data_IF_933806271796
#
_entry.id   IF_933806271796
#
_cell.length_a   1.000
_cell.length_b   1.000
_cell.length_c   1.000
_cell.angle_alpha   90.00
_cell.angle_beta   90.00
_cell.angle_gamma   90.00
#
_symmetry.space_group_name_H-M   'P 1'
#
loop_
_entity.id
_entity.type
_entity.pdbx_description
1 polymer ?
#
# COMPACT_ATOMS: atom_id res chain seq x y z
N UNK A 1 -5.89 3.80 -20.05
CA UNK A 1 -4.91 2.54 -20.41
C UNK A 1 -5.63 0.47 -20.58
N UNK A 2 -5.81 0.13 -18.79
CA UNK A 2 -6.32 -1.11 -18.82
C UNK A 2 -7.78 -1.23 -18.86
N UNK A 3 -8.76 0.09 -17.77
CA UNK A 3 -9.59 -0.49 -17.84
C UNK A 3 -10.57 0.56 -19.29
N UNK A 4 -10.09 0.53 -20.36
CA UNK A 4 -10.57 1.00 -21.48
C UNK A 4 -10.15 -0.13 -22.52
N UNK A 5 -9.14 -1.23 -22.51
CA UNK A 5 -8.77 -2.69 -22.64
C UNK A 5 -9.24 -3.33 -22.58
N UNK A 6 -10.35 -3.80 -21.66
CA UNK A 6 -11.09 -4.85 -21.14
C UNK A 6 -12.35 -4.46 -20.79
N UNK A 7 -13.09 -5.66 -20.87
CA UNK A 7 -14.30 -5.58 -19.99
C UNK A 7 -14.77 -5.99 -18.72
N UNK A 8 -13.39 -6.69 -18.34
CA UNK A 8 -13.46 -7.15 -17.11
C UNK A 8 -13.35 -5.94 -15.88
N UNK A 9 -13.67 -6.06 -14.56
CA UNK A 9 -13.51 -5.13 -13.61
C UNK A 9 -11.96 -4.91 -13.18
N UNK A 10 -11.52 -3.39 -13.41
CA UNK A 10 -10.26 -3.76 -13.04
C UNK A 10 -9.58 -2.49 -11.75
N UNK A 11 -8.95 -2.68 -10.98
CA UNK A 11 -9.11 -1.98 -9.69
C UNK A 11 -7.52 -1.36 -9.71
N UNK A 12 -7.40 -0.03 -9.26
CA UNK A 12 -5.82 0.04 -8.92
C UNK A 12 -5.91 -0.53 -7.28
N UNK A 13 -4.32 -0.79 -6.86
CA UNK A 13 -3.85 -1.26 -5.85
C UNK A 13 -3.80 -0.19 -4.29
N UNK A 14 -3.52 0.63 -5.18
CA UNK A 14 -3.54 1.90 -4.24
C UNK A 14 -5.06 2.42 -3.87
N UNK A 15 -5.69 2.33 -5.01
CA UNK A 15 -7.31 3.31 -4.70
C UNK A 15 -8.02 1.93 -4.16
N UNK A 16 -7.50 0.55 -3.74
CA UNK A 16 -8.04 -0.45 -3.00
C UNK A 16 -7.49 -0.31 -1.47
N UNK A 17 -5.95 0.45 -1.50
CA UNK A 17 -5.66 0.29 -0.15
C UNK A 17 -6.48 1.50 0.74
N UNK A 18 -6.33 2.95 0.07
CA UNK A 18 -7.20 4.03 0.23
C UNK A 18 -8.44 3.83 0.88
N UNK A 19 -9.45 3.30 -0.10
CA UNK A 19 -10.79 2.91 0.70
C UNK A 19 -10.75 1.59 1.58
N UNK A 20 -9.92 0.47 1.99
CA UNK A 20 -9.80 -0.43 2.94
C UNK A 20 -9.20 0.58 4.25
N UNK A 21 -8.37 1.89 4.25
CA UNK A 21 -7.92 2.46 5.01
C UNK A 21 -8.99 2.88 5.55
N UNK A 22 -9.56 3.86 5.17
CA UNK A 22 -10.81 4.66 4.91
C UNK A 22 -12.06 4.32 5.87
N UNK A 23 -12.37 2.96 5.72
CA UNK A 23 -13.35 2.27 6.02
C UNK A 23 -12.57 1.79 7.28
N UNK A 24 -11.51 1.77 8.07
CA UNK A 24 -10.69 0.52 9.18
C UNK A 24 -10.25 1.94 9.65
N UNK A 25 -10.23 3.11 10.08
CA UNK A 25 -9.48 3.90 10.59
C UNK A 25 -9.92 5.40 10.08
N UNK A 26 -9.55 6.47 10.67
CA UNK A 26 -9.48 7.70 10.76
C UNK A 26 -8.62 8.34 9.87
N UNK A 27 -7.35 7.77 10.01
CA UNK A 27 -6.50 8.89 9.39
C UNK A 27 -5.48 7.96 8.74
N UNK A 28 -5.03 8.09 7.55
CA UNK A 28 -4.27 6.84 6.92
C UNK A 28 -2.87 7.57 6.60
N UNK A 29 -1.97 7.08 6.82
CA UNK A 29 -0.76 7.02 6.40
C UNK A 29 0.25 6.08 5.35
N UNK A 30 1.30 6.32 4.77
CA UNK A 30 1.60 5.45 3.41
C UNK A 30 3.07 5.44 4.06
N UNK A 31 3.38 4.16 3.85
CA UNK A 31 5.09 3.92 4.22
C UNK A 31 5.45 3.01 2.84
N UNK A 32 6.77 3.69 2.27
CA UNK A 32 6.82 3.01 0.62
C UNK A 32 8.64 2.70 0.69
N UNK A 33 8.93 2.18 -0.60
CA UNK A 33 10.28 1.98 -0.70
C UNK A 33 11.65 2.62 -1.43
N UNK A 34 10.84 3.43 -2.30
CA UNK A 34 11.23 3.90 -3.21
C UNK A 34 11.97 5.50 -2.95
N UNK A 35 13.76 5.79 -3.26
CA UNK A 35 14.27 6.71 -3.53
C UNK A 35 13.66 7.88 -4.50
N UNK A 36 12.70 8.76 -4.51
CA UNK A 36 12.11 9.68 -5.84
C UNK A 36 11.14 10.00 -5.79
N UNK A 37 9.99 8.62 -5.47
CA UNK A 37 8.65 9.23 -5.97
C UNK A 37 7.80 9.92 -5.16
N UNK A 38 8.34 10.15 -4.09
CA UNK A 38 7.50 11.11 -2.84
C UNK A 38 6.49 11.83 -3.42
N UNK A 39 6.47 12.81 -4.65
CA UNK A 39 5.81 13.75 -5.42
C UNK A 39 4.87 13.08 -6.38
N UNK A 40 5.06 11.99 -6.79
CA UNK A 40 3.95 11.09 -7.77
C UNK A 40 2.88 10.71 -6.49
N UNK A 41 3.22 10.05 -5.52
CA UNK A 41 1.77 9.39 -5.15
C UNK A 41 1.42 10.51 -4.25
N UNK A 42 2.19 11.75 -3.46
CA UNK A 42 0.63 12.54 -2.98
C UNK A 42 -0.18 13.02 -4.06
N UNK A 43 0.31 13.44 -5.41
CA UNK A 43 -0.80 13.67 -6.56
C UNK A 43 -1.62 12.81 -6.64
N UNK A 44 -1.34 11.39 -6.68
CA UNK A 44 -2.13 10.25 -7.02
C UNK A 44 -3.15 9.93 -6.02
N UNK A 45 -2.83 10.11 -4.46
CA UNK A 45 -3.39 10.23 -3.15
C UNK A 45 -4.22 11.37 -3.55
N UNK A 46 -3.80 12.46 -3.69
CA UNK A 46 -5.01 13.47 -3.66
C UNK A 46 -6.21 13.36 -4.81
N UNK A 47 -5.55 12.90 -6.21
CA UNK A 47 -6.64 12.91 -7.13
C UNK A 47 -7.90 11.92 -6.81
N UNK A 48 -7.34 10.95 -5.99
CA UNK A 48 -7.91 9.88 -5.57
C UNK A 48 -9.36 10.01 -4.58
N UNK A 49 -8.36 10.70 -3.77
CA UNK A 49 -9.48 11.87 -3.04
C UNK A 49 -10.50 12.88 -3.07
N UNK A 50 -9.80 13.78 -4.38
CA UNK A 50 -10.48 14.36 -5.40
C UNK A 50 -10.32 15.88 -4.68
N UNK A 51 -9.17 15.64 -3.37
CA UNK A 51 -8.62 17.55 -2.67
C UNK A 51 -8.24 16.94 -1.33
N UNK A 52 -7.36 18.18 -0.72
CA UNK A 52 -6.13 17.67 0.06
C UNK A 52 -7.50 17.18 1.49
N UNK A 53 -7.06 16.10 2.01
CA UNK A 53 -7.68 15.59 2.67
C UNK A 53 -7.11 15.43 4.23
N UNK A 54 -7.98 15.87 5.63
CA UNK A 54 -6.93 15.55 6.74
C UNK A 54 -7.34 14.25 6.82
N UNK A 55 -7.67 13.19 6.50
CA UNK A 55 -7.89 11.46 6.59
C UNK A 55 -6.46 11.04 6.38
N UNK A 56 -6.14 12.04 5.54
CA UNK A 56 -4.09 11.71 4.73
C UNK A 56 -3.38 11.92 5.71
N UNK A 57 -2.81 11.52 6.43
CA UNK A 57 -1.79 11.95 7.73
C UNK A 57 -0.17 11.82 6.82
N UNK A 58 -0.08 11.49 5.62
CA UNK A 58 1.17 11.51 4.36
C UNK A 58 1.83 10.63 4.09
N UNK A 59 3.20 10.82 3.83
CA UNK A 59 3.45 9.53 3.05
C UNK A 59 4.78 9.64 3.27
N UNK A 60 5.34 8.62 3.91
CA UNK A 60 6.87 8.26 3.82
C UNK A 60 7.54 7.52 3.73
N UNK A 61 8.36 8.04 2.54
CA UNK A 61 9.96 6.54 1.77
C UNK A 61 10.65 6.58 2.37
N UNK A 62 11.16 5.06 2.94
CA UNK A 62 12.11 4.72 3.62
C UNK A 62 13.51 4.33 2.82
N UNK A 63 13.57 4.56 1.76
CA UNK A 63 14.60 4.82 1.04
C UNK A 63 15.61 3.66 0.86
N UNK A 64 14.64 2.74 0.50
CA UNK A 64 15.00 1.48 0.12
C UNK A 64 15.18 0.93 -1.13
N UNK A 65 15.58 0.04 -1.93
CA UNK A 65 15.60 -0.38 -3.47
C UNK A 65 14.91 -1.33 -3.25
N UNK A 66 14.25 -2.23 -4.39
CA UNK A 66 13.73 -3.39 -4.48
C UNK A 66 13.92 -4.23 -3.81
N UNK A 67 15.21 -4.35 -4.52
CA UNK A 67 16.46 -4.97 -4.70
C UNK A 67 17.36 -5.16 -3.19
N UNK A 68 17.59 -4.23 -3.04
CA UNK A 68 17.88 -3.98 -1.18
C UNK A 68 16.87 -4.51 -0.06
N UNK A 69 15.40 -4.50 -0.91
CA UNK A 69 14.76 -5.31 0.90
C UNK A 69 14.66 -6.61 0.54
N UNK A 70 15.10 -7.60 -0.51
CA UNK A 70 15.07 -9.13 -0.99
C UNK A 70 16.10 -9.44 -0.60
N UNK A 71 17.46 -8.99 -0.78
CA UNK A 71 18.69 -9.77 -0.79
C UNK A 71 19.79 -8.49 0.18
N UNK A 72 19.23 -7.55 0.98
CA UNK A 72 20.07 -6.37 1.06
C UNK A 72 20.17 -6.95 2.78
N UNK A 73 20.78 -5.76 3.75
CA UNK A 73 20.93 -6.58 4.97
C UNK A 73 19.59 -5.75 5.70
N UNK A 74 19.04 -7.24 6.39
CA UNK A 74 17.96 -7.42 7.11
C UNK A 74 18.02 -6.33 8.36
N UNK A 75 19.19 -6.16 9.20
CA UNK A 75 19.50 -5.41 9.74
C UNK A 75 19.26 -3.16 9.71
N UNK A 76 19.48 -3.11 8.47
CA UNK A 76 19.18 -1.79 7.90
C UNK A 76 17.92 -1.97 7.42
N UNK A 77 17.03 -2.72 6.94
CA UNK A 77 15.80 -2.93 6.35
C UNK A 77 15.19 -2.75 8.09
N UNK A 78 15.50 -3.69 8.71
CA UNK A 78 14.42 -3.17 10.14
C UNK A 78 14.66 -2.30 10.38
N UNK A 79 15.95 -1.33 10.57
CA UNK A 79 15.97 0.20 10.81
C UNK A 79 15.14 0.87 10.49
N UNK A 80 15.34 0.97 8.82
CA UNK A 80 14.46 1.86 8.05
C UNK A 80 12.91 2.05 7.93
N UNK A 81 12.38 0.72 8.05
CA UNK A 81 11.18 0.54 8.30
C UNK A 81 10.67 1.20 9.56
N UNK A 82 10.98 0.69 11.01
CA UNK A 82 11.37 1.07 12.36
C UNK A 82 10.96 2.76 12.28
N UNK A 83 12.27 3.25 11.73
CA UNK A 83 12.20 4.75 11.58
C UNK A 83 10.92 5.38 10.65
N UNK A 84 10.72 4.75 9.21
CA UNK A 84 9.45 5.45 8.74
C UNK A 84 8.08 5.68 9.52
N UNK A 85 8.00 3.95 10.09
CA UNK A 85 7.03 3.82 10.89
C UNK A 85 6.66 5.08 12.33
N UNK A 86 7.85 5.49 12.59
CA UNK A 86 8.06 6.29 13.98
C UNK A 86 7.63 7.91 12.91
N UNK A 87 8.14 7.87 12.15
CA UNK A 87 7.61 9.47 11.50
C UNK A 87 6.01 9.13 10.92
N UNK A 88 5.68 8.31 10.48
CA UNK A 88 4.13 8.08 10.42
C UNK A 88 3.31 8.12 11.08
N UNK A 89 3.53 7.45 12.50
CA UNK A 89 3.04 7.75 13.91
C UNK A 89 2.83 8.86 14.51
N UNK A 90 4.15 9.75 13.99
CA UNK A 90 4.16 11.09 14.69
C UNK A 90 3.28 12.03 13.74
N UNK A 91 2.93 11.74 12.36
CA UNK A 91 1.99 12.46 11.39
C UNK A 91 0.19 12.07 12.03
N UNK A 92 -0.06 10.96 13.30
CA UNK A 92 -0.98 10.59 13.38
C UNK A 92 -2.27 9.67 12.79
N UNK A 93 -1.20 9.02 12.09
CA UNK A 93 -1.49 7.73 11.27
C UNK A 93 -2.28 6.44 12.12
N UNK A 94 -3.49 6.29 11.97
CA UNK A 94 -3.82 4.84 13.08
C UNK A 94 -3.66 3.78 11.98
N UNK A 95 -3.63 4.32 10.91
CA UNK A 95 -3.84 2.96 9.43
C UNK A 95 -2.54 3.28 8.91
N UNK A 96 -1.68 2.25 8.10
CA UNK A 96 -0.39 2.41 7.75
C UNK A 96 -0.73 1.60 6.44
N UNK A 97 -0.40 1.70 5.16
CA UNK A 97 -1.08 1.15 3.71
C UNK A 97 0.93 1.13 3.93
N UNK A 98 0.91 -0.38 3.24
CA UNK A 98 1.93 -0.67 3.03
C UNK A 98 1.95 -0.81 1.23
N UNK A 99 2.87 -0.15 0.68
CA UNK A 99 2.77 0.64 -1.08
C UNK A 99 4.27 0.15 -1.02
N UNK A 100 4.77 -1.05 -2.24
CA UNK A 100 5.29 -0.01 -3.19
C UNK A 100 4.87 0.45 -4.13
N UNK A 101 5.54 1.81 -5.06
CA UNK A 101 5.57 2.69 -5.87
C UNK A 101 6.33 2.63 -6.67
N UNK A 102 6.03 1.86 -7.40
CA UNK A 102 6.76 1.55 -8.84
C UNK A 102 5.33 1.49 -9.92
N UNK A 103 5.97 1.17 -11.00
CA UNK A 103 4.86 0.98 -12.10
C UNK A 103 4.65 -0.47 -12.49
N UNK A 104 3.39 -0.22 -12.94
CA UNK A 104 3.07 -1.67 -14.12
C UNK A 104 3.44 -2.99 -13.73
N UNK A 105 3.06 -4.01 -13.34
CA UNK A 105 3.22 -5.48 -13.68
C UNK A 105 2.04 -6.22 -13.22
N UNK A 106 1.02 -6.55 -14.47
CA UNK A 106 0.05 -7.87 -14.15
C UNK A 106 0.25 -8.73 -13.41
N UNK A 107 -0.12 -8.63 -12.34
CA UNK A 107 0.13 -9.91 -11.13
C UNK A 107 -0.66 -10.90 -11.10
N UNK A 108 0.00 -11.96 -12.21
CA UNK A 108 -0.22 -13.34 -12.64
C UNK A 108 0.17 -13.96 -11.34
N UNK A 109 -0.57 -14.29 -9.94
CA UNK A 109 -0.58 -14.90 -9.48
C UNK A 109 -1.28 -16.19 -9.59
N UNK A 110 0.32 -17.57 -9.18
CA UNK A 110 -0.40 -19.16 -9.79
C UNK A 110 -1.00 -19.35 -8.73
N UNK A 111 -2.68 -19.52 -9.00
CA UNK A 111 -3.19 -19.97 -7.84
C UNK A 111 -4.48 -19.89 -7.43
N UNK A 112 -4.99 -18.54 -7.72
CA UNK A 112 -6.23 -17.85 -7.53
C UNK A 112 -6.99 -17.65 -8.99
N UNK A 113 -7.16 -19.00 -9.90
CA UNK A 113 -7.77 -19.16 -11.08
C UNK A 113 -9.19 -18.54 -10.66
N UNK A 114 -9.64 -17.63 -11.46
CA UNK A 114 -10.56 -17.69 -11.95
C UNK A 114 -10.58 -16.62 -12.93
N UNK A 115 -10.92 -16.67 -14.37
CA UNK A 115 -10.93 -15.72 -15.25
C UNK A 115 -11.19 -14.32 -15.57
N UNK A 116 -11.91 -13.79 -14.19
CA UNK A 116 -13.02 -12.63 -14.78
C UNK A 116 -12.19 -11.49 -13.88
N UNK A 117 -11.34 -11.02 -13.23
CA UNK A 117 -10.74 -10.41 -12.89
C UNK A 117 -9.35 -9.61 -13.09
N UNK A 118 -8.96 -8.40 -12.86
CA UNK A 118 -7.55 -7.57 -13.40
C UNK A 118 -6.96 -6.93 -12.16
N UNK A 119 -6.32 -7.49 -11.32
CA UNK A 119 -5.72 -6.19 -10.37
C UNK A 119 -4.18 -6.06 -10.85
N UNK A 120 -4.44 -4.46 -11.17
CA UNK A 120 -3.33 -3.60 -11.02
C UNK A 120 -2.70 -3.37 -10.50
N UNK A 121 -1.21 -4.22 -10.09
CA UNK A 121 0.17 -4.37 -9.41
C UNK A 121 1.27 -3.93 -10.04
N UNK A 122 1.85 -2.69 -9.10
CA UNK A 122 3.04 -2.37 -9.19
C UNK A 122 4.13 -3.48 -8.93
N UNK A 123 4.90 -4.31 -9.88
CA UNK A 123 5.81 -5.26 -9.35
C UNK A 123 6.61 -4.61 -8.49
N UNK A 124 6.42 -5.21 -7.05
CA UNK A 124 7.29 -5.06 -5.87
C UNK A 124 6.71 -5.74 -4.82
N UNK A 125 7.03 -7.16 -4.53
CA UNK A 125 7.10 -8.03 -3.43
C UNK A 125 7.48 -7.71 -2.32
N UNK A 126 8.67 -6.20 -2.24
CA UNK A 126 9.16 -5.67 -1.29
C UNK A 126 8.96 -5.24 -0.17
N UNK A 127 7.40 -5.65 -0.07
CA UNK A 127 6.81 -4.83 1.57
C UNK A 127 5.90 -5.62 1.87
N UNK A 128 5.72 -7.17 1.30
CA UNK A 128 4.37 -7.84 1.90
C UNK A 128 5.34 -8.79 2.45
N UNK A 129 4.40 -8.70 3.95
CA UNK A 129 5.59 -9.66 4.79
C UNK A 129 5.39 -8.05 6.28
N UNK A 130 5.91 -6.86 6.00
CA UNK A 130 6.64 -6.08 6.75
C UNK A 130 5.71 -5.59 7.48
N UNK A 131 4.85 -5.86 7.89
CA UNK A 131 3.07 -5.18 8.85
C UNK A 131 4.16 -5.26 10.02
N UNK A 132 4.51 -6.68 10.31
CA UNK A 132 4.74 -6.70 11.82
C UNK A 132 5.96 -5.65 12.11
N UNK A 133 6.79 -5.15 11.59
CA UNK A 133 7.91 -4.07 11.44
C UNK A 133 7.30 -2.95 11.44
N UNK A 134 6.05 -2.61 10.81
CA UNK A 134 5.33 -1.19 11.22
C UNK A 134 5.05 -1.30 12.65
N UNK A 135 4.43 -2.55 12.78
CA UNK A 135 3.35 -2.42 13.81
C UNK A 135 4.99 -2.49 15.19
N UNK A 136 5.75 -2.50 15.21
CA UNK A 136 6.70 -2.92 16.21
C UNK A 136 7.42 -1.25 16.48
N UNK A 137 7.96 -1.09 15.23
CA UNK A 137 8.15 1.04 15.00
C UNK A 137 7.66 1.61 15.78
N UNK A 138 5.94 1.64 15.60
CA UNK A 138 4.62 2.29 16.80
C UNK A 138 5.27 2.16 18.06
N UNK A 139 5.45 0.93 18.53
CA UNK A 139 5.18 0.33 20.17
C UNK A 139 6.49 0.54 20.36
N UNK A 140 7.40 0.70 19.70
CA UNK A 140 9.11 1.55 20.23
C UNK A 140 9.14 2.78 19.62
N UNK A 141 8.11 3.23 19.49
CA UNK A 141 8.09 5.15 19.32
C UNK A 141 6.89 5.14 20.61
N UNK A 142 6.10 4.45 21.18
CA UNK A 142 5.43 4.82 22.43
C UNK A 142 3.85 5.12 21.62
N UNK A 143 3.73 4.42 20.52
CA UNK A 143 2.38 4.85 19.71
C UNK A 143 1.44 3.78 20.03
N UNK A 144 0.07 3.38 19.81
CA UNK A 144 -0.77 2.39 19.56
C UNK A 144 -0.38 1.95 18.67
N UNK A 145 -0.69 0.10 18.60
CA UNK A 145 -0.22 -0.39 17.32
C UNK A 145 -1.53 0.00 16.53
N UNK A 146 -0.98 0.49 14.61
CA UNK A 146 -1.86 0.68 13.82
C UNK A 146 -2.40 -0.24 13.11
N UNK A 147 -3.65 -0.19 12.55
CA UNK A 147 -3.93 -1.19 11.48
C UNK A 147 -3.25 -1.18 10.04
N UNK A 148 -2.93 -2.22 9.69
CA UNK A 148 -1.89 -2.17 8.42
C UNK A 148 -2.85 -2.61 7.44
N UNK A 149 -2.57 -1.92 6.05
CA UNK A 149 -3.55 -2.50 4.83
C UNK A 149 -1.88 -3.04 3.99
N UNK A 150 -2.74 -4.34 3.53
CA UNK A 150 -1.54 -4.47 2.15
C UNK A 150 -2.55 -4.29 1.12
N UNK A 151 -2.03 -3.53 0.08
CA UNK A 151 -2.79 -2.88 -1.37
C UNK A 151 -3.14 -4.14 -1.82
N UNK A 152 -2.50 -5.36 -1.91
CA UNK A 152 -2.59 -5.99 -2.86
C UNK A 152 -3.61 -7.47 -2.40
N UNK A 153 -3.64 -7.54 -0.95
CA UNK A 153 -4.52 -8.02 -0.80
C UNK A 153 -5.84 -7.47 -0.57
N UNK A 154 -5.66 -6.21 -0.38
CA UNK A 154 -7.41 -5.11 -0.45
C UNK A 154 -7.52 -5.29 -1.74
N UNK A 155 -7.31 -5.32 -2.81
CA UNK A 155 -7.47 -5.56 -3.94
C UNK A 155 -8.35 -6.42 -4.61
N UNK A 156 -7.39 -7.60 -3.92
CA UNK A 156 -7.78 -9.07 -4.19
C UNK A 156 -9.62 -9.07 -3.14
N UNK A 157 -9.38 -8.60 -2.36
CA UNK A 157 -10.86 -9.11 -1.62
C UNK A 157 -11.91 -7.98 -2.28
N UNK A 158 -11.90 -6.45 -2.71
CA UNK A 158 -12.61 -6.15 -3.14
C UNK A 158 -13.23 -6.49 -4.78
N UNK A 159 -12.17 -7.11 -5.56
CA UNK A 159 -12.28 -7.80 -6.97
C UNK A 159 -13.13 -8.74 -6.33
N UNK A 160 -12.69 -9.51 -5.47
CA UNK A 160 -13.48 -10.84 -5.14
C UNK A 160 -15.19 -10.60 -4.96
N UNK A 161 -15.80 -9.34 -4.17
CA UNK A 161 -16.69 -9.26 -3.88
C UNK A 161 -17.45 -8.78 -5.49
N UNK A 162 -16.91 -7.87 -5.99
CA UNK A 162 -17.32 -7.22 -6.84
C UNK A 162 -18.19 -8.09 -8.34
N UNK A 163 -17.10 -9.21 -8.34
CA UNK A 163 -17.72 -10.34 -9.61
C UNK A 163 -18.52 -11.48 -8.61
N UNK A 164 -18.79 -11.19 -7.73
CA UNK A 164 -19.96 -12.39 -7.03
C UNK A 164 -21.45 -11.25 -7.00
N UNK A 165 -21.47 -10.37 -7.19
CA UNK A 165 -22.71 -9.41 -7.65
C UNK A 165 -23.18 -9.40 -8.85
N UNK A 166 -23.97 -10.62 -9.01
CA UNK A 166 -24.54 -10.41 -10.44
C UNK A 166 -24.73 -9.13 -11.33
N UNK A 167 -24.72 -8.62 -12.32
CA UNK A 167 -24.94 -7.39 -13.04
C UNK A 167 -26.16 -7.69 -13.72
#
# INVERSE_FOLDING_TARGET
>A
MLREKTSKPVIGILESAIVQAMLIGQRFGVVTTGTGYKYIHYTEIRNFLGATSERFAGLIAVGLGVVELREGDQQKITTKMKEGSRKIAEKGADVVILGCAGECAIFFSRGLWNSDVLLHCGGDKGMAGMEDLIRQGYVEAGYDVPKVVDGAKSGVAILSGLVRIPS
#
